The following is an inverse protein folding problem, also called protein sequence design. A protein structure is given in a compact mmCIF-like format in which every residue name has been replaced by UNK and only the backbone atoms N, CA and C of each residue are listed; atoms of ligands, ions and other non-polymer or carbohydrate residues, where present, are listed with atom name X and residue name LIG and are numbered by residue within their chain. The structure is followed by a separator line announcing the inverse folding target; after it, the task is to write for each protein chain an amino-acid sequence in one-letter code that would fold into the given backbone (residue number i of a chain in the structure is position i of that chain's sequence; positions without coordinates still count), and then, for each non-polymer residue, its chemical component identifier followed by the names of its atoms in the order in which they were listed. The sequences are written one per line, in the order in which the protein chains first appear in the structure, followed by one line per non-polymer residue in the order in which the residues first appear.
data_IF_921356542666
#
_entry.id   IF_921356542666
#
_cell.length_a   1.000
_cell.length_b   1.000
_cell.length_c   1.000
_cell.angle_alpha   90.00
_cell.angle_beta   90.00
_cell.angle_gamma   90.00
#
_symmetry.space_group_name_H-M   'P 1'
#
loop_
_entity.id
_entity.type
_entity.pdbx_description
1 polymer ?
#
# COMPACT_ATOMS: atom_id res chain seq x y z
N UNK A 1 16.94 -4.31 -1.30
CA UNK A 1 16.86 -2.83 -0.72
C UNK A 1 15.56 -2.12 -0.01
N UNK A 2 15.51 -1.43 1.13
CA UNK A 2 14.13 -0.70 1.46
C UNK A 2 15.12 0.65 1.28
N UNK A 3 13.63 1.74 1.02
CA UNK A 3 13.85 3.45 1.07
C UNK A 3 14.18 4.06 2.56
N UNK A 4 13.68 3.53 3.59
CA UNK A 4 14.24 3.62 4.86
C UNK A 4 15.75 3.00 5.45
N UNK A 5 16.31 2.84 4.83
CA UNK A 5 17.80 2.45 5.01
C UNK A 5 19.00 2.89 4.54
N UNK A 6 20.04 3.12 5.34
CA UNK A 6 21.20 4.15 5.29
C UNK A 6 22.17 3.76 3.87
N UNK A 7 22.08 2.65 3.83
CA UNK A 7 22.68 1.87 2.12
C UNK A 7 21.75 2.97 1.23
N UNK A 8 20.36 2.85 0.69
CA UNK A 8 19.47 3.58 -0.03
C UNK A 8 20.10 4.73 -0.14
N UNK A 9 19.86 5.19 1.04
CA UNK A 9 19.80 6.75 1.45
C UNK A 9 21.25 7.35 1.07
N UNK A 10 22.11 7.08 1.70
CA UNK A 10 23.84 7.07 1.31
C UNK A 10 24.60 6.90 0.40
N UNK A 11 24.35 5.59 -0.31
CA UNK A 11 25.16 5.44 -1.15
C UNK A 11 23.86 5.49 -2.82
N UNK A 12 22.53 4.01 -2.42
CA UNK A 12 22.10 3.72 -3.89
C UNK A 12 21.60 5.15 -4.13
N UNK A 13 20.75 6.30 -3.89
CA UNK A 13 20.37 7.24 -4.14
C UNK A 13 21.03 7.96 -4.70
N UNK A 14 22.32 8.59 -4.27
CA UNK A 14 22.60 9.65 -4.47
C UNK A 14 23.80 9.22 -5.60
N UNK A 15 24.30 7.98 -5.75
CA UNK A 15 24.89 7.17 -7.26
C UNK A 15 23.73 7.46 -8.15
N UNK A 16 22.86 6.79 -7.79
CA UNK A 16 21.91 6.69 -9.26
C UNK A 16 21.03 7.60 -9.62
N UNK A 17 21.40 8.74 -8.80
CA UNK A 17 20.67 10.44 -9.16
C UNK A 17 21.88 10.97 -9.56
N UNK A 18 22.92 11.07 -9.47
CA UNK A 18 23.98 11.72 -10.51
C UNK A 18 24.04 11.35 -11.31
N UNK A 19 24.36 10.00 -11.65
CA UNK A 19 24.40 9.10 -12.59
C UNK A 19 23.82 9.47 -13.64
N UNK A 20 21.69 9.77 -13.23
CA UNK A 20 20.78 10.55 -13.65
C UNK A 20 21.17 12.05 -14.40
N UNK A 21 21.54 12.61 -13.63
CA UNK A 21 22.07 13.65 -13.97
C UNK A 21 23.41 14.54 -15.34
N UNK A 22 24.11 12.98 -14.99
CA UNK A 22 25.38 13.18 -15.91
C UNK A 22 25.00 12.69 -17.43
N UNK A 23 24.12 11.31 -17.37
CA UNK A 23 24.11 10.53 -18.83
C UNK A 23 23.06 11.69 -19.58
N UNK A 24 23.85 11.62 -20.87
CA UNK A 24 22.86 12.38 -21.72
C UNK A 24 21.57 11.45 -22.46
N UNK A 25 20.67 11.79 -22.97
CA UNK A 25 19.69 11.47 -23.78
C UNK A 25 18.76 10.54 -22.46
N UNK A 26 17.30 10.64 -23.26
CA UNK A 26 16.32 9.66 -22.43
C UNK A 26 16.75 8.40 -22.14
N UNK A 27 17.21 7.73 -23.45
CA UNK A 27 17.98 6.20 -24.02
C UNK A 27 18.87 5.64 -22.31
N UNK A 28 19.41 6.84 -22.40
CA UNK A 28 20.78 6.46 -21.45
C UNK A 28 19.96 6.12 -19.99
N UNK A 29 19.13 7.06 -19.81
CA UNK A 29 19.08 7.34 -18.37
C UNK A 29 17.95 6.10 -18.42
N UNK A 30 17.20 5.70 -18.86
CA UNK A 30 16.30 4.75 -18.95
C UNK A 30 17.01 3.21 -18.92
N UNK A 31 18.02 3.11 -19.36
CA UNK A 31 18.97 2.44 -19.37
C UNK A 31 19.43 1.88 -17.87
N UNK A 32 19.94 3.32 -17.60
CA UNK A 32 20.98 3.41 -15.92
C UNK A 32 19.75 3.05 -15.05
N UNK A 33 18.45 3.69 -14.67
CA UNK A 33 17.61 3.14 -14.52
C UNK A 33 16.90 2.10 -14.42
N UNK A 34 16.96 1.28 -15.45
CA UNK A 34 16.73 -0.33 -15.49
C UNK A 34 17.60 -1.32 -14.98
N UNK A 35 18.91 -0.43 -15.11
CA UNK A 35 20.09 -1.70 -14.07
C UNK A 35 19.83 -1.16 -13.18
N UNK A 36 19.48 0.02 -12.21
CA UNK A 36 19.54 0.61 -10.74
C UNK A 36 18.75 -0.46 -10.22
N UNK A 37 17.46 -0.31 -11.06
CA UNK A 37 16.39 -1.03 -10.38
C UNK A 37 16.46 -2.77 -10.40
N UNK A 38 16.93 -3.30 -11.26
CA UNK A 38 17.35 -4.34 -10.98
C UNK A 38 18.09 -4.85 -10.05
N UNK A 39 19.19 -3.85 -10.00
CA UNK A 39 20.43 -3.92 -8.60
C UNK A 39 19.28 -4.19 -7.59
N UNK A 40 18.63 -2.86 -7.44
CA UNK A 40 17.94 -2.93 -6.17
C UNK A 40 16.81 -3.55 -5.63
N UNK A 41 16.22 -4.47 -6.55
CA UNK A 41 15.58 -5.59 -6.44
C UNK A 41 16.46 -6.64 -6.02
N UNK A 42 17.20 -7.20 -7.14
CA UNK A 42 18.52 -8.05 -6.47
C UNK A 42 19.12 -8.44 -5.11
N UNK A 43 19.25 -7.09 -4.58
CA UNK A 43 19.92 -6.58 -3.38
C UNK A 43 19.26 -7.77 -2.23
N UNK A 44 17.92 -7.73 -1.92
CA UNK A 44 16.88 -8.17 -1.44
C UNK A 44 16.31 -9.60 -2.08
N UNK A 45 16.08 -9.84 -3.07
CA UNK A 45 15.88 -10.99 -4.09
C UNK A 45 16.69 -11.35 -4.87
N UNK A 46 18.11 -11.74 -5.00
CA UNK A 46 19.00 -12.48 -5.96
C UNK A 46 18.34 -13.27 -6.84
N UNK A 47 17.58 -14.46 -6.47
CA UNK A 47 17.02 -15.37 -7.35
C UNK A 47 15.76 -14.74 -7.99
N UNK A 48 14.60 -14.20 -7.54
CA UNK A 48 13.30 -13.98 -7.55
C UNK A 48 13.62 -12.40 -8.71
N UNK A 49 14.33 -11.87 -8.94
CA UNK A 49 15.02 -11.09 -9.95
C UNK A 49 14.72 -11.39 -11.55
N UNK A 50 15.15 -13.02 -11.43
CA UNK A 50 14.78 -13.72 -13.10
C UNK A 50 13.27 -13.75 -13.37
N UNK A 51 12.54 -14.73 -11.91
CA UNK A 51 11.05 -14.38 -12.09
C UNK A 51 10.42 -13.05 -12.80
N UNK A 52 10.77 -12.28 -12.01
CA UNK A 52 10.51 -10.59 -12.74
C UNK A 52 10.76 -10.41 -13.73
N UNK A 53 11.90 -10.61 -14.21
CA UNK A 53 12.05 -10.51 -15.65
C UNK A 53 11.75 -11.56 -16.60
N UNK A 54 11.48 -12.67 -16.04
CA UNK A 54 10.12 -13.74 -17.16
C UNK A 54 9.24 -13.17 -16.75
N UNK A 55 8.63 -13.11 -16.08
CA UNK A 55 6.72 -12.08 -15.92
C UNK A 55 7.09 -11.32 -16.60
N UNK A 56 7.84 -10.12 -16.75
CA UNK A 56 7.77 -9.26 -17.88
C UNK A 56 7.80 -9.32 -19.27
N UNK A 57 8.72 -10.36 -19.35
CA UNK A 57 9.18 -11.07 -21.08
C UNK A 57 7.80 -11.48 -21.51
N UNK A 58 7.35 -12.47 -20.63
CA UNK A 58 5.58 -13.33 -21.18
C UNK A 58 4.80 -12.21 -21.02
N UNK A 59 4.73 -10.73 -20.29
CA UNK A 59 3.84 -10.07 -20.77
C UNK A 59 3.64 -9.15 -21.68
N UNK A 60 4.99 -8.93 -22.02
CA UNK A 60 6.03 -8.45 -23.44
C UNK A 60 5.17 -8.93 -24.54
N UNK A 61 5.55 -9.86 -24.44
CA UNK A 61 5.28 -11.45 -25.68
C UNK A 61 3.73 -11.21 -25.87
N UNK A 62 2.80 -11.16 -24.53
CA UNK A 62 1.58 -11.43 -24.66
C UNK A 62 0.87 -10.04 -25.54
N UNK A 63 1.15 -8.84 -25.37
CA UNK A 63 1.01 -7.50 -25.53
C UNK A 63 1.13 -7.63 -27.11
N UNK A 64 2.67 -8.04 -27.80
CA UNK A 64 2.58 -8.42 -29.09
C UNK A 64 1.80 -8.76 -30.01
N UNK A 65 1.89 -10.19 -29.42
CA UNK A 65 0.70 -11.66 -30.02
C UNK A 65 -1.20 -10.97 -29.89
N UNK A 66 -1.14 -10.03 -29.24
CA UNK A 66 -2.68 -9.38 -29.51
C UNK A 66 -2.65 -8.51 -30.17
N UNK A 67 -1.63 -7.58 -30.72
CA UNK A 67 -1.59 -6.85 -31.87
C UNK A 67 -1.50 -7.32 -32.97
N UNK A 68 -0.85 -8.59 -33.60
CA UNK A 68 -0.47 -9.45 -34.15
C UNK A 68 -1.62 -10.25 -34.48
N UNK A 69 -2.20 -11.25 -34.15
CA UNK A 69 -3.23 -11.58 -34.10
C UNK A 69 -4.66 -11.03 -33.36
N UNK A 70 -5.40 -10.42 -34.17
CA UNK A 70 -7.04 -10.12 -33.36
C UNK A 70 -7.59 -10.87 -33.81
N UNK A 71 -7.71 -12.08 -34.43
CA UNK A 71 -8.67 -12.85 -33.92
C UNK A 71 -7.98 -13.90 -32.49
N UNK A 72 -7.53 -13.81 -32.09
CA UNK A 72 -7.10 -14.95 -30.98
C UNK A 72 -6.90 -14.20 -29.99
N UNK A 73 -6.92 -12.74 -30.16
CA UNK A 73 -6.90 -11.59 -28.90
C UNK A 73 -7.61 -11.61 -27.23
N UNK A 74 -8.19 -12.42 -27.42
CA UNK A 74 -9.08 -13.09 -25.95
C UNK A 74 -8.74 -14.15 -25.31
N UNK A 75 -8.03 -15.33 -26.47
CA UNK A 75 -7.29 -16.17 -25.96
C UNK A 75 -6.29 -15.90 -25.60
N UNK A 76 -5.06 -14.80 -25.94
CA UNK A 76 -4.23 -14.60 -25.56
C UNK A 76 -4.37 -13.73 -24.47
N UNK A 77 -4.60 -12.95 -24.23
CA UNK A 77 -5.30 -11.80 -22.53
C UNK A 77 -5.67 -13.25 -21.75
N UNK A 78 -6.76 -14.20 -22.18
CA UNK A 78 -7.58 -15.11 -20.55
C UNK A 78 -6.18 -16.18 -20.36
N UNK A 79 -5.25 -16.00 -21.32
CA UNK A 79 -4.22 -17.47 -21.04
C UNK A 79 -3.32 -16.63 -20.30
N UNK A 80 -3.03 -15.32 -20.58
CA UNK A 80 -2.28 -14.69 -20.19
C UNK A 80 -2.76 -13.98 -18.45
N UNK A 81 -3.68 -13.67 -18.21
CA UNK A 81 -4.37 -13.54 -16.67
C UNK A 81 -4.02 -14.42 -16.46
N UNK A 82 -4.64 -16.22 -16.57
CA UNK A 82 -4.68 -16.92 -16.38
C UNK A 82 -2.99 -17.33 -15.50
N UNK A 83 -1.92 -17.24 -16.64
CA UNK A 83 -0.23 -17.47 -16.25
C UNK A 83 0.04 -16.37 -15.68
N UNK A 84 -0.49 -15.06 -14.91
CA UNK A 84 -0.09 -13.82 -13.92
C UNK A 84 -0.80 -14.50 -12.40
N UNK A 85 -2.08 -14.79 -12.45
CA UNK A 85 -2.86 -15.24 -11.36
C UNK A 85 -2.53 -17.05 -11.15
N UNK A 86 -1.84 -17.85 -11.68
CA UNK A 86 -1.36 -18.82 -11.77
C UNK A 86 -0.28 -18.80 -10.69
N UNK A 87 1.02 -18.42 -11.17
CA UNK A 87 2.32 -17.69 -10.39
C UNK A 87 1.63 -16.84 -9.40
N UNK A 88 1.14 -16.17 -9.01
CA UNK A 88 0.90 -15.32 -8.06
C UNK A 88 -0.08 -16.58 -6.86
N UNK A 89 -0.73 -17.63 -7.24
CA UNK A 89 -1.41 -18.48 -6.34
C UNK A 89 -0.14 -19.67 -5.95
N UNK A 90 0.71 -20.00 -6.91
CA UNK A 90 1.95 -20.58 -6.63
C UNK A 90 2.44 -20.51 -5.57
N UNK A 91 3.17 -18.91 -5.68
CA UNK A 91 3.82 -18.32 -4.29
C UNK A 91 3.14 -18.11 -3.35
N UNK A 92 1.67 -17.52 -3.36
CA UNK A 92 1.43 -16.84 -1.98
C UNK A 92 0.46 -17.85 -1.42
N UNK A 93 0.00 -18.61 -2.29
CA UNK A 93 -1.43 -19.66 -1.87
C UNK A 93 -0.99 -21.11 -1.46
N UNK A 94 -0.22 -21.54 -1.99
CA UNK A 94 -0.25 -23.47 -1.78
C UNK A 94 0.27 -23.80 -0.57
N UNK A 95 1.14 -22.83 0.15
CA UNK A 95 1.19 -23.14 1.86
C UNK A 95 -0.43 -23.42 2.44
N UNK A 96 -1.35 -22.05 2.32
CA UNK A 96 -2.74 -21.70 2.67
C UNK A 96 -3.32 -23.05 2.23
N UNK A 97 -3.55 -23.04 1.06
CA UNK A 97 -4.37 -24.24 0.12
C UNK A 97 -4.15 -25.84 1.09
N UNK A 98 -2.64 -25.95 0.65
CA UNK A 98 -2.21 -27.32 1.33
C UNK A 98 -2.95 -27.14 3.04
N UNK A 99 -2.38 -26.30 3.73
CA UNK A 99 -2.68 -26.56 5.60
C UNK A 99 -4.82 -26.71 5.62
N UNK A 100 -5.10 -25.68 4.82
CA UNK A 100 -6.53 -25.50 4.67
C UNK A 100 -7.28 -27.01 4.17
N UNK A 101 -6.94 -27.54 3.32
CA UNK A 101 -6.86 -29.23 3.07
C UNK A 101 -6.84 -30.04 4.09
N UNK A 102 -5.46 -29.68 4.51
CA UNK A 102 -5.42 -31.05 6.23
C UNK A 102 -6.44 -30.47 7.21
N UNK A 103 -6.56 -29.00 7.66
CA UNK A 103 -7.81 -29.38 8.23
C UNK A 103 -8.96 -29.76 8.18
N UNK A 104 -9.55 -29.72 6.32
CA UNK A 104 -10.84 -29.90 6.40
C UNK A 104 -11.27 -31.20 6.36
N UNK A 105 -9.97 -31.89 5.73
CA UNK A 105 -9.95 -33.46 5.60
C UNK A 105 -9.47 -34.57 6.07
N UNK A 106 -8.22 -34.03 7.05
CA UNK A 106 -7.87 -34.39 8.32
C UNK A 106 -6.32 -35.29 7.47
N UNK A 107 -6.26 -34.52 6.88
CA UNK A 107 -5.06 -35.41 5.58
C UNK A 107 -3.50 -34.85 6.25
N UNK A 108 -2.33 -35.33 6.10
CA UNK A 108 -1.02 -35.38 6.10
C UNK A 108 -0.68 -34.59 4.89
N UNK A 109 -1.18 -33.89 4.11
CA UNK A 109 -0.30 -33.57 2.84
C UNK A 109 0.47 -32.55 3.35
N UNK A 110 2.02 -32.83 2.58
CA UNK A 110 3.38 -31.76 3.09
C UNK A 110 3.09 -30.70 2.83
N UNK A 111 3.51 -29.42 3.36
CA UNK A 111 2.83 -28.13 3.08
C UNK A 111 4.06 -27.52 2.70
N UNK A 112 4.15 -27.07 1.30
CA UNK A 112 5.45 -27.03 0.57
C UNK A 112 5.86 -25.33 1.57
N UNK A 113 7.00 -25.10 1.37
CA UNK A 113 7.80 -23.66 2.35
C UNK A 113 8.52 -22.91 1.43
N UNK A 114 7.44 -22.24 0.40
CA UNK A 114 7.56 -21.54 -0.67
C UNK A 114 7.96 -20.49 -0.22
N UNK A 115 9.07 -19.71 -0.20
CA UNK A 115 9.11 -18.33 -0.01
C UNK A 115 8.26 -17.06 -0.97
N UNK A 116 7.72 -16.31 -0.19
CA UNK A 116 7.06 -15.22 -1.15
C UNK A 116 8.05 -14.59 -1.78
N UNK A 117 8.05 -14.27 -2.89
CA UNK A 117 9.15 -13.14 -3.67
C UNK A 117 8.26 -11.17 -3.35
N UNK A 118 9.40 -10.78 -2.73
CA UNK A 118 8.56 -9.83 -2.32
C UNK A 118 8.35 -8.49 -3.72
N UNK A 119 6.95 -8.13 -3.29
CA UNK A 119 6.15 -6.85 -4.25
C UNK A 119 5.87 -7.92 -5.76
N UNK A 120 5.49 -9.29 -5.72
CA UNK A 120 5.05 -10.17 -6.40
C UNK A 120 3.52 -9.56 -7.02
N UNK A 121 3.20 -9.18 -5.60
CA UNK A 121 1.37 -9.03 -6.25
C UNK A 121 1.06 -7.99 -6.72
N UNK A 122 2.43 -6.76 -6.50
CA UNK A 122 2.28 -5.49 -7.22
C UNK A 122 3.02 -5.59 -8.52
N UNK A 123 3.86 -6.30 -8.73
CA UNK A 123 4.53 -6.33 -10.35
C UNK A 123 3.43 -7.17 -11.48
N UNK A 124 2.65 -8.08 -10.71
CA UNK A 124 1.92 -8.95 -11.53
C UNK A 124 0.81 -7.98 -11.65
N UNK A 125 0.42 -7.12 -10.82
CA UNK A 125 -1.16 -6.51 -11.16
C UNK A 125 -0.15 -5.13 -12.36
N UNK A 126 0.41 -4.71 -12.06
CA UNK A 126 1.35 -3.85 -12.81
C UNK A 126 1.23 -4.69 -14.63
N UNK A 127 2.03 -5.73 -14.61
CA UNK A 127 2.31 -6.49 -15.66
C UNK A 127 0.97 -6.75 -15.93
N UNK A 128 -0.30 -7.42 -15.55
CA UNK A 128 -1.39 -7.73 -15.93
C UNK A 128 -2.42 -6.89 -16.64
N UNK A 129 -2.04 -5.63 -16.04
CA UNK A 129 -2.80 -4.44 -16.23
C UNK A 129 -2.24 -4.09 -17.82
N UNK A 130 -0.81 -3.87 -17.95
CA UNK A 130 -0.39 -3.45 -19.12
C UNK A 130 -0.96 -4.75 -20.48
N UNK A 131 -1.10 -5.70 -20.43
CA UNK A 131 -2.00 -6.77 -21.54
C UNK A 131 -3.00 -6.62 -21.58
N UNK A 132 -3.99 -6.20 -20.37
CA UNK A 132 -5.34 -5.56 -20.16
C UNK A 132 -5.59 -4.44 -20.94
N UNK A 133 -4.94 -3.46 -21.12
CA UNK A 133 -5.06 -2.64 -21.68
C UNK A 133 -4.89 -2.55 -22.69
N UNK A 134 -3.80 -3.05 -23.71
CA UNK A 134 -3.76 -3.15 -24.91
C UNK A 134 -4.50 -4.12 -25.86
N UNK A 135 -4.93 -4.87 -24.57
CA UNK A 135 -5.92 -6.01 -25.67
C UNK A 135 -7.40 -5.16 -25.63
N UNK A 136 -7.90 -3.76 -24.75
CA UNK A 136 -8.96 -3.17 -25.00
C UNK A 136 -8.78 -1.78 -25.82
N UNK A 137 -7.47 -1.51 -26.45
CA UNK A 137 -6.65 -0.93 -26.98
C UNK A 137 -6.78 0.69 -26.68
N UNK A 138 -6.81 0.58 -24.89
CA UNK A 138 -6.43 2.18 -24.05
C UNK A 138 -4.56 2.38 -24.36
N UNK A 139 -3.59 1.70 -24.48
CA UNK A 139 -2.28 1.75 -24.91
C UNK A 139 -1.67 0.61 -26.00
N UNK A 140 -0.97 1.09 -26.72
CA UNK A 140 -0.43 0.59 -27.80
C UNK A 140 0.74 -0.64 -27.61
N UNK A 141 1.32 -1.62 -27.43
CA UNK A 141 1.94 -2.51 -27.38
C UNK A 141 3.27 -2.08 -27.49
N UNK A 142 4.10 -1.75 -26.58
CA UNK A 142 5.39 -1.10 -26.64
C UNK A 142 6.45 -2.08 -27.06
N UNK A 143 7.10 -1.77 -28.15
CA UNK A 143 8.12 -2.63 -29.28
C UNK A 143 9.51 -2.76 -28.56
N UNK A 144 9.71 -2.49 -27.63
CA UNK A 144 11.14 -2.35 -26.92
C UNK A 144 10.97 -3.25 -25.53
N UNK A 145 11.45 -4.36 -25.41
CA UNK A 145 11.29 -4.94 -23.74
C UNK A 145 11.45 -4.50 -22.67
N UNK A 146 13.00 -3.60 -22.87
CA UNK A 146 13.93 -3.10 -22.11
C UNK A 146 12.59 -1.89 -21.28
N UNK A 147 12.09 -1.48 -22.22
CA UNK A 147 10.85 -0.35 -21.90
C UNK A 147 9.80 -0.47 -21.09
N UNK A 148 9.43 -2.01 -21.33
CA UNK A 148 8.54 -3.05 -20.68
C UNK A 148 9.18 -3.16 -19.43
N UNK A 149 10.12 -3.64 -18.93
CA UNK A 149 10.88 -4.20 -18.18
C UNK A 149 11.55 -2.70 -17.02
N UNK A 150 11.58 -1.77 -17.87
CA UNK A 150 11.55 -0.80 -16.89
C UNK A 150 10.51 -0.29 -15.87
N UNK A 151 9.40 -0.25 -16.53
CA UNK A 151 7.79 -0.04 -16.05
C UNK A 151 7.73 -1.04 -15.32
N UNK A 152 7.83 -2.33 -15.35
CA UNK A 152 7.60 -3.13 -14.51
C UNK A 152 8.58 -3.49 -13.29
N UNK A 153 9.98 -3.46 -13.24
CA UNK A 153 10.90 -3.26 -12.54
C UNK A 153 11.36 -2.18 -11.88
N UNK A 154 10.98 -0.68 -11.99
CA UNK A 154 10.92 0.15 -11.82
C UNK A 154 10.79 0.38 -10.20
N UNK A 155 12.40 0.95 -9.71
CA UNK A 155 12.45 0.84 -8.55
C UNK A 155 11.23 1.53 -7.01
N UNK A 156 11.11 2.80 -7.54
CA UNK A 156 10.37 3.54 -7.05
C UNK A 156 9.19 2.90 -6.81
N UNK A 157 8.33 2.40 -7.88
CA UNK A 157 6.79 1.74 -7.53
C UNK A 157 6.54 0.43 -7.22
N UNK A 158 8.27 -0.40 -7.27
CA UNK A 158 8.26 -2.08 -7.35
C UNK A 158 7.64 -2.65 -6.30
N UNK A 159 8.15 -2.60 -4.75
CA UNK A 159 7.74 -2.78 -3.60
C UNK A 159 6.41 -2.32 -3.45
N UNK A 160 6.12 -1.62 -3.07
CA UNK A 160 4.99 -0.85 -2.42
C UNK A 160 4.37 0.66 -3.06
N UNK A 161 4.65 0.59 -4.05
CA UNK A 161 4.67 1.94 -3.97
C UNK A 161 3.07 1.99 -5.01
N UNK A 162 2.60 3.31 -5.44
CA UNK A 162 1.47 2.99 -6.12
C UNK A 162 1.60 2.15 -7.28
N UNK A 163 0.41 1.39 -7.63
CA UNK A 163 0.12 0.41 -8.34
C UNK A 163 0.34 1.32 -9.33
N UNK A 164 1.21 1.21 -10.38
CA UNK A 164 1.43 2.47 -11.31
C UNK A 164 0.67 1.15 -12.83
N UNK A 165 -0.14 2.18 -13.61
CA UNK A 165 -0.78 1.62 -14.88
C UNK A 165 0.25 2.41 -15.87
N UNK A 166 0.61 0.61 -16.97
CA UNK A 166 1.03 1.23 -18.08
C UNK A 166 1.16 2.99 -18.82
N UNK A 167 -0.19 3.23 -19.27
CA UNK A 167 -0.82 4.28 -19.98
C UNK A 167 -0.64 5.52 -18.89
N UNK A 168 -0.42 5.28 -17.50
CA UNK A 168 -0.01 6.49 -16.97
C UNK A 168 1.09 7.29 -16.89
N UNK A 169 2.58 6.13 -17.26
CA UNK A 169 3.74 6.66 -17.55
C UNK A 169 4.88 6.09 -18.66
N UNK A 170 3.59 5.92 -19.68
CA UNK A 170 4.04 5.60 -21.05
C UNK A 170 4.81 6.30 -21.69
N UNK A 171 4.42 7.42 -21.75
CA UNK A 171 4.72 8.94 -22.39
C UNK A 171 5.84 9.60 -22.31
N UNK A 172 5.81 9.60 -20.92
CA UNK A 172 7.43 9.95 -19.57
C UNK A 172 8.60 8.76 -19.87
N UNK A 173 8.21 7.45 -20.30
CA UNK A 173 9.35 6.28 -20.55
C UNK A 173 10.13 6.94 -22.30
N UNK A 174 9.07 7.62 -22.60
CA UNK A 174 9.71 7.92 -23.88
C UNK A 174 10.20 9.63 -24.28
N UNK A 175 9.29 10.44 -22.99
CA UNK A 175 9.51 11.92 -23.51
C UNK A 175 9.45 12.16 -21.79
N UNK A 176 10.37 12.54 -21.14
CA UNK A 176 10.20 13.14 -20.03
C UNK A 176 11.39 14.24 -20.10
N UNK A 177 10.86 15.17 -18.93
CA UNK A 177 11.54 16.44 -18.70
C UNK A 177 11.50 16.41 -17.03
N UNK A 178 13.19 16.81 -16.72
CA UNK A 178 13.39 16.71 -15.80
C UNK A 178 13.68 18.38 -15.10
N UNK A 179 13.11 18.95 -14.18
CA UNK A 179 12.95 20.25 -13.97
C UNK A 179 13.39 20.54 -12.09
N UNK A 180 14.08 21.66 -12.29
CA UNK A 180 14.54 21.89 -10.53
C UNK A 180 13.58 22.00 -9.73
N UNK A 181 12.40 22.69 -9.96
CA UNK A 181 11.06 22.55 -9.08
C UNK A 181 10.57 20.85 -8.99
N UNK A 182 10.90 20.56 -9.65
CA UNK A 182 10.20 18.85 -10.05
C UNK A 182 11.32 18.23 -8.80
N UNK A 183 12.23 18.01 -8.91
CA UNK A 183 13.38 16.94 -8.11
C UNK A 183 13.09 18.02 -6.85
N UNK A 184 13.40 19.44 -6.49
CA UNK A 184 12.99 19.87 -5.19
C UNK A 184 12.08 19.40 -4.64
N UNK A 185 10.58 19.29 -5.08
CA UNK A 185 9.28 18.81 -4.56
C UNK A 185 9.16 17.46 -4.04
N UNK A 186 10.20 16.80 -5.18
CA UNK A 186 10.74 15.12 -5.31
C UNK A 186 11.22 15.37 -4.06
N UNK A 187 12.62 15.71 -3.68
CA UNK A 187 13.19 15.38 -2.25
C UNK A 187 12.09 15.69 -1.16
N UNK A 188 12.15 17.00 -1.20
CA UNK A 188 10.81 17.58 0.28
C UNK A 188 9.80 16.10 0.39
N UNK A 189 9.10 15.80 -0.78
CA UNK A 189 8.01 14.84 -0.72
C UNK A 189 8.44 13.06 -0.47
N UNK A 190 10.13 13.18 -1.00
CA UNK A 190 10.69 11.70 -0.27
C UNK A 190 11.10 11.49 1.12
N UNK A 191 11.16 13.03 1.90
CA UNK A 191 11.50 13.52 3.05
C UNK A 191 10.42 13.09 4.39
N UNK A 192 9.39 13.74 4.07
CA UNK A 192 8.08 13.53 4.24
C UNK A 192 7.58 12.51 3.95
N UNK A 193 8.16 11.45 3.46
CA UNK A 193 7.75 9.94 3.45
C UNK A 193 8.33 9.39 4.65
N UNK A 194 9.52 9.72 4.56
CA UNK A 194 11.16 9.32 4.73
C UNK A 194 10.21 9.61 6.33
N UNK A 195 9.93 10.83 7.20
CA UNK A 195 9.67 11.38 8.19
C UNK A 195 8.05 10.22 8.85
N UNK A 196 7.61 10.32 8.01
CA UNK A 196 6.34 9.43 8.42
C UNK A 196 6.82 7.94 8.75
N UNK A 197 7.43 7.04 7.98
CA UNK A 197 7.64 6.26 8.49
C UNK A 197 9.25 5.82 9.69
N UNK A 198 9.78 6.77 9.52
CA UNK A 198 10.49 6.51 10.56
C UNK A 198 10.68 7.30 11.84
N UNK A 199 9.84 8.01 12.02
CA UNK A 199 9.02 8.95 13.24
C UNK A 199 7.99 8.69 13.48
N UNK A 200 7.20 7.80 12.89
CA UNK A 200 5.98 7.72 13.22
C UNK A 200 5.43 6.36 13.20
N UNK A 201 5.37 5.74 11.43
CA UNK A 201 5.37 4.49 11.91
C UNK A 201 5.62 3.45 12.62
N UNK A 202 7.53 3.59 12.96
CA UNK A 202 8.55 2.34 13.69
C UNK A 202 7.74 3.08 15.03
N UNK A 203 7.48 3.94 16.02
CA UNK A 203 7.38 4.02 17.09
C UNK A 203 5.80 3.53 17.30
N UNK A 204 4.84 4.21 16.78
CA UNK A 204 3.25 2.68 16.90
C UNK A 204 3.71 1.35 16.20
N UNK A 205 4.70 1.12 15.59
CA UNK A 205 4.89 -0.48 15.55
C UNK A 205 5.39 -0.93 16.87
N UNK A 206 6.51 -0.33 17.28
CA UNK A 206 6.98 -1.03 18.86
C UNK A 206 6.12 -1.50 19.60
N UNK A 207 5.19 -0.48 20.09
CA UNK A 207 3.78 -0.49 20.56
C UNK A 207 2.87 -1.40 20.28
N UNK A 208 3.07 -1.36 18.98
CA UNK A 208 1.52 -2.35 18.13
C UNK A 208 2.26 -4.13 18.40
N UNK A 209 3.69 -4.25 18.15
CA UNK A 209 4.09 -5.27 18.18
C UNK A 209 4.28 -5.77 19.71
N UNK A 210 4.72 -5.35 20.67
CA UNK A 210 4.69 -5.24 22.30
C UNK A 210 3.15 -5.53 22.76
N UNK A 211 2.41 -5.32 22.07
CA UNK A 211 0.83 -5.71 22.97
C UNK A 211 0.21 -6.71 21.90
N UNK A 212 0.42 -6.74 20.85
CA UNK A 212 -0.15 -7.88 19.95
C UNK A 212 0.69 -9.24 20.03
N UNK A 213 1.71 -9.27 20.52
CA UNK A 213 2.93 -10.33 20.94
C UNK A 213 2.97 -10.78 22.24
N UNK A 214 2.37 -10.09 23.23
CA UNK A 214 1.51 -10.32 24.74
C UNK A 214 1.21 -11.72 24.79
N UNK A 215 1.19 -11.89 26.05
CA UNK A 215 0.46 -13.26 26.59
C UNK A 215 -0.89 -13.04 27.00
N UNK A 216 -1.88 -14.02 26.53
CA UNK A 216 -3.30 -13.83 26.40
C UNK A 216 -3.67 -13.48 27.59
N UNK A 217 -3.11 -13.48 29.12
CA UNK A 217 -3.60 -13.12 29.87
C UNK A 217 -3.34 -11.79 30.61
N UNK A 218 -2.82 -11.36 29.57
CA UNK A 218 -2.05 -9.64 30.30
C UNK A 218 -3.50 -8.61 28.96
N UNK A 219 -4.27 -9.60 28.42
CA UNK A 219 -5.57 -8.80 27.54
C UNK A 219 -6.61 -8.03 28.05
N UNK A 220 -6.59 -6.69 27.84
CA UNK A 220 -8.37 -6.24 28.67
C UNK A 220 -8.25 -4.79 27.80
N UNK A 221 -8.76 -4.05 28.40
CA UNK A 221 -9.51 -2.63 27.21
C UNK A 221 -8.33 -1.47 27.10
N UNK A 222 -7.50 -1.62 27.80
CA UNK A 222 -6.56 -0.71 28.08
C UNK A 222 -5.46 -1.16 26.94
N UNK A 223 -5.12 -2.30 26.98
CA UNK A 223 -4.07 -3.26 26.06
C UNK A 223 -4.49 -3.21 24.82
N UNK A 224 -6.15 -3.88 24.78
CA UNK A 224 -6.53 -3.58 23.59
C UNK A 224 -6.80 -2.29 22.27
N UNK A 225 -6.95 -0.94 23.13
CA UNK A 225 -7.00 -0.02 22.63
C UNK A 225 -5.68 0.25 22.71
N UNK A 226 -4.96 0.68 23.31
CA UNK A 226 -3.69 1.22 22.86
C UNK A 226 -2.76 0.46 21.86
N UNK A 227 -3.05 -1.20 21.78
CA UNK A 227 -2.55 -1.75 20.35
C UNK A 227 -3.00 -1.39 19.34
N UNK A 228 -4.68 -1.37 19.28
CA UNK A 228 -5.25 -1.05 17.78
C UNK A 228 -5.40 0.14 17.30
N UNK A 229 -4.88 1.26 18.53
CA UNK A 229 -4.55 2.75 17.93
C UNK A 229 -3.34 3.00 17.12
N UNK A 230 -1.99 2.38 18.23
CA UNK A 230 -0.74 2.07 17.60
C UNK A 230 -1.02 1.48 16.27
N UNK A 231 -1.59 0.39 15.89
CA UNK A 231 -1.41 -0.42 14.80
C UNK A 231 -2.46 0.24 13.81
N UNK A 232 -3.52 1.30 13.71
CA UNK A 232 -3.95 1.86 13.15
C UNK A 232 -2.85 3.39 12.35
N UNK A 233 -2.61 3.67 13.28
CA UNK A 233 -1.50 4.92 12.68
C UNK A 233 -0.03 4.06 12.15
N UNK A 234 0.40 3.19 12.94
CA UNK A 234 1.64 2.56 12.01
C UNK A 234 1.02 2.10 10.43
N UNK A 235 -0.24 1.36 10.15
CA UNK A 235 -0.06 1.14 8.78
C UNK A 235 -0.46 1.79 8.11
N UNK A 236 -1.32 3.30 8.42
CA UNK A 236 -1.47 4.42 7.73
C UNK A 236 -0.36 4.93 7.29
N UNK A 237 0.99 5.40 8.43
CA UNK A 237 2.08 6.26 7.91
C UNK A 237 3.22 5.16 7.41
N UNK A 238 3.34 3.90 7.39
CA UNK A 238 4.08 2.85 6.98
C UNK A 238 3.65 3.06 5.38
N UNK A 239 2.62 2.85 5.03
CA UNK A 239 2.07 2.68 3.63
C UNK A 239 2.03 3.90 2.99
N UNK A 240 1.60 5.28 3.67
CA UNK A 240 1.49 6.69 2.89
C UNK A 240 2.74 6.72 3.39
N UNK A 241 3.78 6.63 3.93
CA UNK A 241 5.09 7.05 3.49
C UNK A 241 6.15 6.73 3.03
N UNK A 242 5.50 4.99 2.87
CA UNK A 242 6.17 4.25 1.28
C UNK A 242 5.94 5.00 0.13
N UNK A 243 4.18 5.33 0.31
CA UNK A 243 4.20 5.93 -1.31
C UNK A 243 4.11 7.34 -1.65
N UNK A 244 4.55 8.05 -0.50
CA UNK A 244 5.18 9.43 -0.70
C UNK A 244 6.44 9.50 -0.60
N UNK A 245 7.63 8.47 -0.47
CA UNK A 245 9.00 7.88 -1.28
C UNK A 245 8.63 7.92 -2.47
N UNK A 246 7.79 7.29 -3.03
CA UNK A 246 7.74 6.74 -4.30
C UNK A 246 7.43 7.80 -4.99
N UNK A 247 6.51 8.27 -4.81
CA UNK A 247 6.41 9.62 -5.49
C UNK A 247 7.16 10.65 -5.88
N UNK A 248 8.11 10.89 -4.44
CA UNK A 248 8.78 11.94 -4.66
C UNK A 248 9.90 11.35 -5.26
N UNK A 249 10.75 10.11 -5.05
CA UNK A 249 11.28 9.41 -6.21
C UNK A 249 10.90 9.56 -7.46
N UNK A 250 9.88 9.35 -7.69
CA UNK A 250 9.18 9.64 -9.63
C UNK A 250 9.88 10.77 -9.73
N UNK A 251 8.96 11.82 -9.34
CA UNK A 251 9.64 13.62 -9.20
C UNK A 251 10.91 13.49 -9.51
N UNK A 252 12.30 13.31 -8.83
CA UNK A 252 13.00 13.32 -8.82
C UNK A 252 13.09 12.67 -10.30
N UNK A 253 13.48 11.82 -10.78
CA UNK A 253 13.50 11.19 -12.06
C UNK A 253 12.68 11.61 -13.31
N UNK A 254 11.39 12.71 -13.01
CA UNK A 254 10.75 12.85 -13.98
C UNK A 254 9.73 12.05 -13.89
N UNK A 255 9.11 11.23 -13.54
CA UNK A 255 7.87 10.58 -13.95
C UNK A 255 6.59 11.27 -12.58
N UNK A 256 5.90 10.66 -12.87
CA UNK A 256 4.53 11.88 -12.13
C UNK A 256 3.44 10.47 -11.50
N UNK A 257 3.83 9.88 -10.83
CA UNK A 257 3.18 8.54 -10.11
C UNK A 257 1.83 9.27 -9.50
N UNK A 258 0.46 8.95 -10.01
CA UNK A 258 -0.73 9.30 -8.64
C UNK A 258 -0.90 9.32 -7.66
N UNK A 259 -1.52 9.99 -6.84
CA UNK A 259 -1.79 9.79 -5.42
C UNK A 259 -2.25 8.67 -5.01
N UNK A 260 -1.84 8.14 -3.77
CA UNK A 260 -2.21 6.64 -3.26
C UNK A 260 -2.90 6.95 -2.05
N UNK A 261 -3.03 8.28 -1.39
CA UNK A 261 -3.58 8.82 -0.22
C UNK A 261 -3.84 10.12 0.21
N UNK A 262 -5.12 10.14 0.53
CA UNK A 262 -5.43 11.47 0.63
C UNK A 262 -6.44 12.03 2.08
N UNK A 263 -5.73 11.56 3.30
CA UNK A 263 -6.42 12.05 4.46
C UNK A 263 -7.29 11.33 4.93
N UNK A 264 -7.41 9.49 4.93
CA UNK A 264 -8.30 8.65 4.62
C UNK A 264 -8.87 8.66 6.57
N UNK A 265 -8.33 8.95 7.27
CA UNK A 265 -9.01 9.19 8.73
C UNK A 265 -9.61 10.40 8.91
N UNK A 266 -9.91 11.55 7.73
CA UNK A 266 -11.03 12.38 7.79
C UNK A 266 -11.96 12.24 7.30
N UNK A 267 -12.66 10.58 6.94
CA UNK A 267 -13.37 10.48 5.98
C UNK A 267 -14.66 10.11 6.69
N UNK A 268 -16.26 10.74 6.27
CA UNK A 268 -17.45 10.55 6.79
C UNK A 268 -18.26 9.51 6.95
N UNK A 269 -17.48 8.44 6.33
CA UNK A 269 -18.29 6.80 5.06
C UNK A 269 -17.39 5.89 5.23
N UNK A 270 -17.06 4.83 5.29
CA UNK A 270 -16.83 3.96 4.94
C UNK A 270 -16.64 4.11 2.88
N UNK A 271 -17.38 4.19 2.07
CA UNK A 271 -17.05 4.45 0.96
C UNK A 271 -16.05 5.51 0.94
N UNK A 272 -16.04 6.64 1.05
CA UNK A 272 -14.98 7.52 1.01
C UNK A 272 -14.29 7.48 1.97
N UNK A 273 -13.86 6.81 2.60
CA UNK A 273 -12.87 6.01 3.43
C UNK A 273 -11.82 5.15 1.96
N UNK A 274 -12.41 4.39 1.12
CA UNK A 274 -11.56 3.26 0.23
C UNK A 274 -11.29 4.25 -0.83
N UNK A 275 -11.96 5.56 -1.15
CA UNK A 275 -11.68 6.42 -2.56
C UNK A 275 -10.35 7.37 -1.86
N UNK A 276 -10.21 6.98 -0.28
CA UNK A 276 -9.04 7.89 -0.19
C UNK A 276 -7.86 7.43 0.45
N UNK A 277 -8.13 5.79 0.99
CA UNK A 277 -7.04 4.68 1.49
C UNK A 277 -6.50 4.09 -0.20
N UNK A 278 -5.43 3.79 -0.05
CA UNK A 278 -4.99 3.04 -1.18
C UNK A 278 -5.64 2.95 -2.68
N UNK A 279 -5.22 4.28 -2.93
CA UNK A 279 -6.27 4.68 -4.20
C UNK A 279 -5.92 4.34 -5.58
N UNK A 280 -5.13 3.76 -5.68
CA UNK A 280 -3.96 2.90 -6.68
C UNK A 280 -4.75 1.81 -6.88
N UNK A 281 -4.75 1.12 -5.69
CA UNK A 281 -5.76 -0.56 -5.70
C UNK A 281 -7.07 -0.36 -6.20
N UNK A 282 -7.92 0.44 -5.36
CA UNK A 282 -9.03 0.44 -5.30
C UNK A 282 -9.27 1.09 -6.78
N UNK A 283 -8.75 1.96 -8.02
CA UNK A 283 -8.83 2.24 -9.15
C UNK A 283 -8.25 0.89 -9.89
N UNK A 284 -7.59 0.32 -9.90
CA UNK A 284 -7.02 -1.05 -10.55
C UNK A 284 -8.03 -1.57 -10.42
N UNK A 285 -9.25 -2.72 -9.35
CA UNK A 285 -10.01 -2.90 -8.95
C UNK A 285 -11.00 -2.43 -9.90
N UNK A 286 -11.19 -1.44 -9.88
CA UNK A 286 -12.71 -0.52 -10.48
C UNK A 286 -12.76 -0.59 -11.87
N UNK A 287 -11.36 -0.75 -12.30
CA UNK A 287 -10.95 -0.49 -14.14
C UNK A 287 -10.78 -2.17 -14.51
N UNK A 288 -10.17 -2.83 -13.89
CA UNK A 288 -10.12 -4.44 -14.31
C UNK A 288 -11.10 -5.78 -13.44
N UNK A 289 -11.91 -5.98 -12.51
CA UNK A 289 -12.71 -6.14 -12.27
C UNK A 289 -14.30 -5.52 -12.29
N UNK A 290 -14.15 -4.66 -11.50
CA UNK A 290 -15.97 -4.14 -11.59
C UNK A 290 -16.34 -3.53 -12.32
N UNK A 291 -15.77 -2.81 -13.57
CA UNK A 291 -16.30 -2.64 -14.61
C UNK A 291 -16.76 -3.55 -15.11
N UNK A 292 -16.21 -4.83 -15.39
CA UNK A 292 -15.72 -6.03 -16.21
C UNK A 292 -17.19 -6.62 -15.68
N UNK A 293 -17.39 -6.65 -14.98
CA UNK A 293 -18.41 -7.17 -13.93
C UNK A 293 -19.69 -6.74 -14.38
N UNK A 294 -19.51 -5.72 -14.85
CA UNK A 294 -20.75 -5.01 -15.31
C UNK A 294 -21.20 -3.29 -14.26
N UNK A 295 -20.04 -3.43 -13.22
CA UNK A 295 -20.31 -2.02 -12.66
C UNK A 295 -21.99 -1.90 -12.26
N UNK A 296 -21.99 -0.15 -12.22
CA UNK A 296 -23.71 0.13 -12.06
C UNK A 296 -24.56 -0.02 -12.44
N UNK A 297 -24.24 -0.42 -13.69
CA UNK A 297 -25.25 -0.58 -15.29
C UNK A 297 -26.77 -1.63 -14.67
N UNK A 298 -26.64 -2.56 -14.22
CA UNK A 298 -27.19 -3.73 -13.79
C UNK A 298 -28.06 -3.61 -12.52
N UNK A 299 -28.44 -2.71 -12.36
CA UNK A 299 -29.29 -2.59 -10.87
C UNK A 299 -28.37 -2.03 -9.82
N UNK A 300 -29.27 -2.23 -8.55
CA UNK A 300 -28.65 -1.62 -7.18
C UNK A 300 -28.35 -2.80 -6.44
N UNK A 301 -28.98 -4.10 -6.69
CA UNK A 301 -28.35 -5.53 -6.10
C UNK A 301 -27.47 -5.82 -6.54
N UNK A 302 -27.02 -6.17 -8.21
CA UNK A 302 -26.04 -6.21 -8.94
C UNK A 302 -25.17 -5.50 -8.61
N UNK A 303 -24.84 -3.78 -8.44
CA UNK A 303 -24.05 -3.31 -7.87
C UNK A 303 -23.20 -3.61 -7.06
N UNK A 304 -24.20 -3.78 -5.70
CA UNK A 304 -24.29 -4.46 -4.37
C UNK A 304 -22.69 -5.90 -4.52
N UNK A 305 -23.48 -6.51 -5.39
CA UNK A 305 -22.81 -7.97 -5.44
C UNK A 305 -21.23 -7.78 -5.81
N UNK A 306 -21.23 -7.01 -7.18
CA UNK A 306 -20.05 -6.44 -8.06
C UNK A 306 -19.24 -5.99 -6.75
N UNK A 307 -19.85 -5.00 -5.70
CA UNK A 307 -18.61 -4.03 -5.00
C UNK A 307 -18.25 -5.48 -3.60
N UNK A 308 -18.92 -6.20 -3.60
CA UNK A 308 -19.08 -7.03 -2.46
C UNK A 308 -17.63 -7.69 -2.92
N UNK A 309 -17.88 -8.84 -4.16
CA UNK A 309 -16.73 -9.52 -5.04
C UNK A 309 -15.25 -8.59 -4.89
N UNK A 310 -15.54 -7.17 -4.84
CA UNK A 310 -14.06 -6.29 -5.49
C UNK A 310 -13.67 -6.55 -3.95
N UNK A 311 -13.92 -6.84 -3.11
CA UNK A 311 -14.08 -6.43 -1.45
C UNK A 311 -13.07 -8.09 -1.12
N UNK A 312 -13.94 -9.16 -1.38
CA UNK A 312 -13.49 -10.39 -1.00
C UNK A 312 -11.95 -10.57 -1.77
N UNK A 313 -12.11 -10.22 -3.10
CA UNK A 313 -10.90 -10.37 -4.00
C UNK A 313 -9.57 -9.34 -3.19
N UNK A 314 -9.95 -7.99 -2.83
CA UNK A 314 -9.03 -7.40 -2.00
C UNK A 314 -8.96 -7.68 -0.82
N UNK A 315 -9.02 -8.67 0.12
CA UNK A 315 -9.45 -9.65 1.24
C UNK A 315 -8.21 -10.70 0.79
N UNK A 316 -8.24 -11.15 -0.03
CA UNK A 316 -7.71 -12.27 -0.68
C UNK A 316 -6.51 -11.76 -1.37
N UNK A 317 -5.95 -10.70 -1.85
CA UNK A 317 -5.34 -10.32 -2.50
C UNK A 317 -4.52 -9.88 -1.65
N UNK A 318 -4.74 -9.31 -0.64
CA UNK A 318 -3.78 -9.00 0.70
C UNK A 318 -2.96 -9.89 1.59
N UNK A 319 -3.31 -11.37 1.62
CA UNK A 319 -2.82 -12.42 2.22
C UNK A 319 -3.39 -13.84 2.16
N UNK A 320 -2.25 -14.73 2.93
CA UNK A 320 -2.75 -16.31 2.52
C UNK A 320 -3.68 -16.51 3.90
N UNK A 321 -5.10 -15.86 4.19
CA UNK A 321 -4.80 -16.05 5.93
C UNK A 321 -6.46 -15.98 5.73
N UNK A 322 -7.49 -16.54 6.82
CA UNK A 322 -8.67 -16.14 6.99
C UNK A 322 -9.08 -14.91 7.57
N UNK A 323 -8.26 -14.08 8.31
CA UNK A 323 -8.39 -13.22 8.93
C UNK A 323 -8.47 -11.98 7.65
N UNK A 324 -7.24 -11.80 6.41
CA UNK A 324 -7.80 -11.13 5.37
C UNK A 324 -9.06 -11.56 4.49
N UNK A 325 -9.71 -12.89 4.45
CA UNK A 325 -10.93 -12.86 3.60
C UNK A 325 -11.78 -12.42 4.47
N UNK A 326 -11.58 -12.55 6.02
CA UNK A 326 -12.82 -11.97 6.93
C UNK A 326 -13.11 -10.58 6.57
N UNK A 327 -11.47 -9.84 6.63
CA UNK A 327 -11.33 -8.09 6.65
C UNK A 327 -12.16 -8.03 5.47
N UNK A 328 -12.14 -8.30 4.12
CA UNK A 328 -12.42 -8.34 2.64
C UNK A 328 -14.14 -8.10 2.85
N UNK A 329 -14.58 -9.68 3.48
CA UNK A 329 -16.05 -9.86 3.50
C UNK A 329 -16.37 -8.75 4.73
N UNK A 330 -16.07 -8.49 6.05
CA UNK A 330 -16.27 -7.10 6.60
C UNK A 330 -16.60 -5.91 5.83
N UNK A 331 -15.58 -5.62 5.32
CA UNK A 331 -16.03 -4.35 4.63
C UNK A 331 -16.77 -3.96 3.50
N UNK A 332 -17.01 -5.52 3.05
CA UNK A 332 -17.83 -5.59 1.77
C UNK A 332 -19.41 -5.13 2.66
N UNK A 333 -19.56 -5.74 3.63
CA UNK A 333 -20.54 -5.46 4.19
C UNK A 333 -21.21 -4.16 4.48
N UNK A 334 -19.88 -3.67 5.16
CA UNK A 334 -20.15 -2.04 6.02
C UNK A 334 -20.57 -0.98 4.59
N UNK A 335 -20.08 -1.69 3.24
CA UNK A 335 -20.39 -0.81 1.94
C UNK A 335 -21.73 -1.05 1.31
N UNK A 336 -21.95 -2.51 1.54
CA UNK A 336 -23.64 -2.26 1.13
C UNK A 336 -24.45 -2.29 3.09
N UNK A 337 -24.43 -2.10 3.98
CA UNK A 337 -24.85 -0.89 4.79
C UNK A 337 -25.07 0.23 4.75
N UNK A 338 -24.03 0.71 4.10
CA UNK A 338 -24.22 2.27 3.71
C UNK A 338 -24.99 2.87 3.02
N UNK A 339 -25.22 1.38 1.60
CA UNK A 339 -25.59 1.39 0.13
C UNK A 339 -27.64 1.31 0.79
N UNK A 340 -27.88 0.73 1.42
CA UNK A 340 -29.04 0.32 1.57
C UNK A 340 -29.53 1.24 3.10
N UNK A 341 -28.98 1.57 3.80
CA UNK A 341 -29.47 2.61 4.54
C UNK A 341 -29.71 3.79 4.70
N UNK A 342 -30.28 4.18 4.41
CA UNK A 342 -30.67 5.92 3.85
C UNK A 342 -30.35 6.73 4.96
N UNK A 343 -29.76 6.60 6.34
CA UNK A 343 -29.26 7.33 7.52
C UNK A 343 -27.86 8.11 7.20
N UNK A 344 -27.21 6.53 6.11
CA UNK A 344 -25.53 6.81 5.83
C UNK A 344 -25.51 8.30 4.79
N UNK A 345 -26.70 8.21 4.39
CA UNK A 345 -26.58 9.19 2.75
C UNK A 345 -27.49 10.63 2.78
N UNK A 346 -28.16 10.49 3.98
CA UNK A 346 -28.41 12.08 4.12
C UNK A 346 -27.24 13.28 4.74
N UNK A 347 -27.58 14.37 3.96
CA UNK A 347 -26.51 14.77 5.18
C UNK A 347 -26.66 15.50 5.82
N UNK A 348 -25.64 16.16 7.02
CA UNK A 348 -26.20 16.49 8.16
C UNK A 348 -25.38 17.46 8.72
N UNK A 349 -25.54 18.26 10.22
CA UNK A 349 -25.05 18.80 10.46
C UNK A 349 -23.97 18.88 11.55
N UNK A 350 -22.56 19.84 11.65
CA UNK A 350 -22.12 19.12 12.65
C UNK A 350 -21.87 18.13 13.18
N UNK A 351 -22.44 18.18 13.86
CA UNK A 351 -22.67 16.44 14.95
C UNK A 351 -22.56 15.14 14.50
N UNK A 352 -23.88 15.41 13.13
CA UNK A 352 -23.46 14.15 12.64
C UNK A 352 -22.78 14.08 11.88
N UNK A 353 -21.93 14.68 11.18
CA UNK A 353 -20.80 15.03 10.57
C UNK A 353 -19.50 14.20 11.44
N UNK A 354 -19.42 14.65 12.84
CA UNK A 354 -18.75 14.18 13.80
C UNK A 354 -19.08 12.50 14.21
N UNK A 355 -20.32 12.74 14.42
CA UNK A 355 -20.57 10.88 14.74
C UNK A 355 -20.24 9.66 13.62
N UNK A 356 -20.73 10.60 12.35
CA UNK A 356 -20.08 9.53 11.00
C UNK A 356 -18.43 9.37 11.04
N UNK A 357 -17.90 10.42 11.18
CA UNK A 357 -16.38 10.10 11.37
C UNK A 357 -15.98 9.24 12.59
N UNK A 358 -16.49 9.48 13.57
CA UNK A 358 -16.23 8.03 14.60
C UNK A 358 -16.40 6.64 14.08
N UNK A 359 -17.87 6.43 13.79
CA UNK A 359 -18.47 5.69 12.83
C UNK A 359 -17.39 5.11 12.24
N UNK A 360 -16.70 5.59 11.45
CA UNK A 360 -15.86 5.31 9.98
C UNK A 360 -14.48 4.77 10.88
N UNK A 361 -14.08 5.79 11.29
CA UNK A 361 -12.76 5.51 12.55
C UNK A 361 -13.14 3.88 13.60
N UNK A 362 -13.74 3.49 14.14
CA UNK A 362 -14.57 2.45 14.42
C UNK A 362 -14.12 1.31 13.65
N UNK A 363 -14.98 1.50 12.71
CA UNK A 363 -15.32 0.39 11.87
C UNK A 363 -13.98 -0.42 11.03
N UNK A 364 -13.26 1.35 10.51
CA UNK A 364 -11.53 1.22 10.14
C UNK A 364 -10.68 0.52 11.07
N UNK A 365 -10.45 0.75 12.24
CA UNK A 365 -10.11 0.62 13.72
C UNK A 365 -9.92 -1.31 13.98
N UNK A 366 -11.53 -1.57 14.02
CA UNK A 366 -11.61 -3.37 14.42
C UNK A 366 -11.41 -3.89 13.13
N UNK A 367 -11.41 -3.45 11.89
CA UNK A 367 -11.13 -4.71 10.67
C UNK A 367 -10.04 -4.30 10.48
N UNK A 368 -8.87 -3.25 10.75
CA UNK A 368 -7.24 -3.30 11.16
C UNK A 368 -6.96 -4.34 12.24
N UNK A 369 -7.73 -4.42 13.20
CA UNK A 369 -7.50 -5.51 14.53
C UNK A 369 -7.42 -6.88 13.76
N UNK A 370 -8.79 -7.00 12.61
CA UNK A 370 -8.37 -8.25 12.30
C UNK A 370 -7.27 -8.75 11.02
N UNK A 371 -6.80 -7.54 10.53
CA UNK A 371 -5.86 -7.49 9.61
C UNK A 371 -4.50 -7.64 9.76
N UNK A 372 -4.37 -7.06 11.37
CA UNK A 372 -3.13 -7.35 12.21
C UNK A 372 -3.05 -9.10 12.58
N UNK A 373 -4.56 -9.71 13.64
CA UNK A 373 -4.06 -10.61 14.21
C UNK A 373 -3.57 -11.45 12.92
N UNK A 374 -3.49 -12.69 13.62
CA UNK A 374 -2.51 -14.20 13.20
C UNK A 374 -3.47 -14.96 13.28
N UNK A 375 -4.50 -14.73 13.94
CA UNK A 375 -5.78 -15.73 13.91
C UNK A 375 -6.92 -15.26 14.01
N UNK A 376 -8.16 -15.79 13.68
CA UNK A 376 -9.51 -15.16 13.20
C UNK A 376 -9.73 -15.42 15.26
N UNK A 377 -9.44 -16.33 16.09
CA UNK A 377 -9.70 -16.44 17.54
C UNK A 377 -9.27 -15.28 18.16
N UNK A 378 -7.74 -14.81 17.67
CA UNK A 378 -7.16 -13.86 18.09
C UNK A 378 -7.60 -12.50 18.08
N UNK A 379 -8.31 -12.21 16.74
CA UNK A 379 -9.00 -11.02 16.29
C UNK A 379 -9.93 -11.04 17.08
N UNK A 380 -10.93 -11.90 17.02
CA UNK A 380 -12.31 -11.88 18.00
C UNK A 380 -12.13 -12.04 19.67
N UNK A 381 -11.01 -12.58 20.31
CA UNK A 381 -10.23 -12.29 21.66
C UNK A 381 -10.24 -10.71 21.66
N UNK A 382 -9.47 -10.12 20.60
CA UNK A 382 -9.03 -8.72 20.70
C UNK A 382 -10.17 -7.60 20.50
N UNK A 383 -11.20 -8.12 19.82
CA UNK A 383 -11.99 -7.20 19.64
C UNK A 383 -13.48 -7.02 21.12
N UNK A 384 -13.29 -8.40 21.20
CA UNK A 384 -13.78 -8.63 22.32
C UNK A 384 -13.50 -7.77 24.07
N UNK A 385 -12.20 -7.85 23.78
CA UNK A 385 -11.47 -7.25 25.08
C UNK A 385 -11.54 -5.53 24.86
N UNK A 386 -11.62 -5.34 24.04
CA UNK A 386 -11.73 -3.62 23.54
C UNK A 386 -13.26 -3.13 24.36
N UNK A 387 -14.44 -4.22 24.06
CA UNK A 387 -15.56 -3.61 24.58
C UNK A 387 -16.31 -4.22 25.92
N UNK A 388 -15.71 -5.21 26.38
CA UNK A 388 -15.79 -5.79 27.48
C UNK A 388 -14.72 -6.18 28.81
N UNK A 389 -13.50 -6.24 28.29
CA UNK A 389 -12.44 -5.70 28.97
C UNK A 389 -11.96 -4.64 30.13
N UNK A 390 -12.97 -4.44 30.38
CA UNK A 390 -13.16 -2.80 31.79
C UNK A 390 -12.40 -3.29 32.89
N UNK A 391 -12.30 -4.87 33.31
CA UNK A 391 -12.14 -5.25 34.69
C UNK A 391 -10.88 -5.02 34.63
N UNK A 392 -10.33 -3.91 35.67
CA UNK A 392 -9.39 -3.41 35.84
C UNK A 392 -8.09 -4.54 36.29
N UNK A 393 -7.85 -5.70 35.87
CA UNK A 393 -6.35 -6.55 35.99
C UNK A 393 -5.36 -5.50 35.90
N UNK A 394 -4.68 -5.56 36.63
CA UNK A 394 -3.20 -4.41 37.31
C UNK A 394 -2.13 -5.15 35.69
N UNK A 395 -2.27 -6.53 35.85
CA UNK A 395 -1.51 -6.96 34.08
C UNK A 395 -1.74 -5.89 33.03
N UNK A 396 -2.60 -5.63 32.73
CA UNK A 396 -3.29 -5.01 31.15
C UNK A 396 -3.17 -4.00 31.31
N UNK A 397 -3.54 -2.74 32.55
CA UNK A 397 -3.20 -1.24 32.35
C UNK A 397 -2.03 -1.70 32.89
N UNK A 398 -1.05 -2.19 33.68
CA UNK A 398 0.58 -1.95 33.75
C UNK A 398 1.01 -2.17 32.61
N UNK A 399 0.90 -3.02 31.55
CA UNK A 399 1.68 -3.21 30.18
C UNK A 399 1.33 -2.33 29.30
N UNK A 400 0.04 -1.53 29.23
CA UNK A 400 -0.52 -0.73 28.07
C UNK A 400 0.14 0.84 28.86
N UNK A 401 0.53 0.70 29.97
CA UNK A 401 0.67 2.20 30.77
C UNK A 401 2.50 2.24 30.29
N UNK A 402 2.89 1.10 30.41
CA UNK A 402 4.76 0.83 30.28
C UNK A 402 4.44 1.37 28.30
N UNK A 403 3.52 1.20 27.74
CA UNK A 403 3.98 2.15 26.19
C UNK A 403 3.71 2.91 26.66
N UNK A 404 3.18 3.88 27.02
CA UNK A 404 3.08 5.66 26.81
C UNK A 404 3.98 6.10 27.74
N UNK A 405 5.36 5.59 27.03
CA UNK A 405 6.62 6.48 26.89
C UNK A 405 6.03 8.27 26.27
N UNK A 406 6.83 8.97 26.79
CA UNK A 406 6.87 10.51 26.39
C UNK A 406 7.18 10.51 25.24
N UNK A 407 7.50 9.63 24.16
CA UNK A 407 7.66 9.78 22.97
C UNK A 407 6.65 9.32 22.23
N UNK A 408 5.86 8.14 22.81
CA UNK A 408 4.78 7.52 22.73
C UNK A 408 3.89 8.63 22.48
N UNK A 409 3.57 9.55 23.37
CA UNK A 409 2.81 10.64 23.68
C UNK A 409 2.58 11.25 22.23
N UNK A 410 4.01 12.08 22.34
CA UNK A 410 4.45 12.83 21.41
C UNK A 410 4.14 12.59 19.89
N UNK A 411 4.66 11.30 19.22
CA UNK A 411 4.40 10.69 17.94
C UNK A 411 3.13 10.17 18.21
N UNK A 412 1.73 10.58 18.77
CA UNK A 412 0.79 9.73 18.77
C UNK A 412 0.14 11.10 18.31
N UNK A 413 0.04 12.32 19.45
CA UNK A 413 -0.40 13.78 18.95
C UNK A 413 0.00 14.11 17.13
N UNK A 414 0.89 13.95 17.25
CA UNK A 414 1.47 14.45 15.98
C UNK A 414 0.66 13.33 15.04
N UNK A 415 0.56 12.54 14.53
CA UNK A 415 -0.01 11.53 14.07
C UNK A 415 -1.22 11.67 13.68
N UNK A 416 -1.85 12.09 15.22
CA UNK A 416 -3.47 12.08 14.96
C UNK A 416 -3.59 14.06 14.30
N UNK A 417 -2.72 14.83 14.34
CA UNK A 417 -2.70 16.28 13.80
C UNK A 417 -2.29 16.10 12.00
N UNK A 418 -1.53 15.08 11.78
CA UNK A 418 -1.09 14.41 10.48
C UNK A 418 -1.68 13.59 9.81
N UNK A 419 -2.73 13.30 10.41
CA UNK A 419 -3.80 12.25 9.95
C UNK A 419 -5.16 12.89 9.14
N UNK A 420 -5.46 14.36 9.47
CA UNK A 420 -6.14 15.39 8.92
C UNK A 420 -5.62 16.32 8.00
N UNK A 421 -5.99 16.83 6.98
CA UNK A 421 -5.70 18.48 6.22
C UNK A 421 -5.49 19.90 6.81
N UNK A 422 -4.97 19.85 7.94
CA UNK A 422 -4.67 20.97 9.06
C UNK A 422 -4.54 21.94 8.27
N UNK A 423 -3.42 22.12 7.70
CA UNK A 423 -2.19 22.84 6.51
C UNK A 423 -2.52 23.16 5.05
N UNK A 424 -4.00 22.31 4.76
CA UNK A 424 -4.22 22.31 3.18
C UNK A 424 -4.98 23.94 3.21
N UNK A 425 -5.29 24.59 3.98
CA UNK A 425 -6.02 25.77 4.00
C UNK A 425 -4.58 27.31 3.60
N UNK A 426 -3.21 26.82 3.97
CA UNK A 426 -2.41 27.58 3.86
C UNK A 426 -1.74 27.30 2.96
N UNK A 427 -1.19 25.84 2.59
CA UNK A 427 -1.15 25.69 1.50
C UNK A 427 -1.62 26.22 0.27
N UNK A 428 -3.32 26.51 0.05
CA UNK A 428 -4.01 26.68 -0.73
C UNK A 428 -3.92 28.35 -0.93
N UNK A 429 -4.08 29.34 0.26
CA UNK A 429 -4.06 30.56 0.57
C UNK A 429 -2.67 31.60 -0.07
N UNK A 430 -2.53 32.15 -1.12
CA UNK A 430 -1.86 32.77 -1.27
C UNK A 430 -1.03 34.05 -0.29
N UNK A 431 -1.72 33.86 0.60
CA UNK A 431 -1.32 35.04 1.69
C UNK A 431 -0.19 34.47 2.57
N UNK A 432 -0.33 33.30 2.59
CA UNK A 432 0.46 32.15 3.92
C UNK A 432 1.35 31.08 3.33
N UNK A 433 1.38 30.91 1.95
CA UNK A 433 2.04 29.77 0.90
C UNK A 433 3.71 30.10 0.75
N UNK A 434 3.88 31.57 1.20
CA UNK A 434 5.73 31.31 1.32
C UNK A 434 5.75 31.46 2.31
N UNK A 435 5.24 31.53 3.32
CA UNK A 435 5.56 30.78 4.70
C UNK A 435 5.74 29.22 4.74
N UNK A 436 4.33 28.79 4.36
CA UNK A 436 4.00 27.38 4.26
C UNK A 436 5.50 26.72 3.65
N UNK A 437 5.60 27.46 2.78
CA UNK A 437 7.02 26.73 1.68
C UNK A 437 8.23 26.77 2.86
N UNK A 438 8.22 28.19 3.16
CA UNK A 438 9.56 28.05 4.33
C UNK A 438 9.77 26.98 5.31
N UNK A 439 8.63 26.71 5.97
CA UNK A 439 7.89 25.96 6.92
C UNK A 439 8.60 24.66 6.64
N UNK A 440 7.69 24.22 5.73
CA UNK A 440 8.15 22.95 4.79
C UNK A 440 9.42 22.79 4.58
N UNK A 441 10.39 23.52 4.05
CA UNK A 441 11.47 23.33 3.98
C UNK A 441 12.14 23.21 4.96
N UNK A 442 11.94 24.34 6.42
CA UNK A 442 12.66 23.99 7.32
C UNK A 442 12.52 22.41 8.15
N UNK A 443 11.33 22.36 8.06
CA UNK A 443 10.18 20.93 8.25
C UNK A 443 11.49 19.66 8.09
N UNK A 444 11.53 19.84 6.62
CA UNK A 444 11.85 18.60 5.84
C UNK A 444 13.34 18.36 6.27
N UNK A 445 14.36 19.66 6.23
CA UNK A 445 15.89 19.27 7.02
C UNK A 445 15.74 18.84 8.12
N UNK A 446 15.31 19.45 9.50
CA UNK A 446 14.62 18.66 11.03
C UNK A 446 14.41 17.34 10.82
N UNK A 447 13.18 16.91 9.89
CA UNK A 447 13.12 15.59 9.84
C UNK A 447 13.79 14.75 9.17
N UNK A 448 14.52 15.09 8.21
CA UNK A 448 16.11 14.31 7.46
C UNK A 448 17.10 14.03 8.59
N UNK A 449 17.47 14.88 9.55
CA UNK A 449 18.04 14.85 10.30
C UNK A 449 18.01 13.76 11.60
N UNK A 450 16.77 14.21 12.07
CA UNK A 450 15.96 12.95 12.83
C UNK A 450 15.86 11.68 12.30
N UNK A 451 15.63 11.34 10.85
CA UNK A 451 15.17 10.21 10.40
C UNK A 451 16.74 9.72 9.90
N UNK A 452 17.84 10.51 9.87
CA UNK A 452 19.33 9.63 10.12
C UNK A 452 19.96 9.66 11.14
N UNK A 453 19.56 9.70 11.90
CA UNK A 453 20.00 9.50 13.69
C UNK A 453 18.87 8.69 14.20
N UNK A 454 18.06 8.91 13.66
CA UNK A 454 17.09 7.42 14.28
C UNK A 454 17.56 5.73 13.53
N UNK A 455 17.57 6.05 12.43
CA UNK A 455 18.53 5.02 11.48
C UNK A 455 19.77 4.96 11.56
N UNK A 456 20.48 5.83 12.23
CA UNK A 456 21.68 4.98 12.82
C UNK A 456 21.90 4.46 14.07
N UNK A 457 21.01 4.92 15.32
CA UNK A 457 20.82 4.23 16.26
C UNK A 457 19.83 3.06 16.52
N UNK A 458 19.18 3.01 15.56
CA UNK A 458 17.99 2.32 15.67
C UNK A 458 17.70 0.50 14.63
N UNK A 459 17.37 -0.66 15.29
CA UNK A 459 17.40 -1.86 13.97
C UNK A 459 15.71 -1.94 14.35
N UNK A 460 14.87 -1.20 14.59
CA UNK A 460 13.56 -1.54 14.42
C UNK A 460 13.08 -1.17 13.30
N UNK A 461 12.71 -1.29 11.76
CA UNK A 461 12.61 -0.89 10.84
C UNK A 461 11.55 -1.90 10.06
N UNK A 462 10.27 -2.30 10.34
CA UNK A 462 10.09 -2.78 9.49
C UNK A 462 8.91 -2.18 8.75
N UNK A 463 8.84 -3.67 7.44
CA UNK A 463 7.91 -2.54 6.56
C UNK A 463 6.57 -3.74 6.37
N UNK A 464 5.82 -3.09 6.48
CA UNK A 464 4.39 -4.10 6.83
C UNK A 464 3.80 -4.86 5.76
N UNK A 465 3.92 -4.55 4.62
CA UNK A 465 3.98 -5.24 3.68
C UNK A 465 4.56 -6.68 3.08
N UNK A 466 6.16 -6.27 4.10
CA UNK A 466 6.95 -7.93 3.98
C UNK A 466 6.49 -8.99 5.11
N UNK A 467 4.99 -8.81 5.35
CA UNK A 467 4.32 -9.35 6.23
C UNK A 467 3.21 -10.43 5.65
N UNK A 468 2.73 -9.48 4.54
CA UNK A 468 1.58 -10.73 3.78
C UNK A 468 1.94 -10.82 2.37
#
# INVERSE_FOLDING_TARGET
MVFSSMVFLCIFLPVVFLLHLILPGIRAKNWMLLLASLVFYAYGEPVYVLLMIASAFVNYLSALLIEKKPSGKKAVMTINVILNLGVLVLFKYTGFLAESFNAIFGTAVPVPAIRLPIGISFFTFQAMSYVIDVYRGVTEPQKNFGKVLLYISFFPQLIAGPIVKYHDIAQEIENRTQTVDGVMNGIRRFIAGLSKKVLISNVMGMTADALFGAAAGTLGAATAWVGALSYLFQIYFDFSGYSDMAIGLGWMFGFHFKENFNYPYSSTSIREFWRRWHISLSSWFLEYLYIPLGGNRKGKVRTCINKFIVFLCTGIWHGANVTFLFWGIYHGCFLMLEEFVPFFRKEGGKIKTAVMRIYTLLVVCIGFVFFRADTMTQGVQWVKAMFTGFSMGTASTSLALQQLTPLYLVTFTVACIASFPVFEKWKSDGRYQAFYNNMAFVCSIIGLVLCMLSLAGGTYNPFIYFRF
#
